data_IF_618581979064
#
_entry.id   IF_618581979064
#
_cell.length_a   1.000
_cell.length_b   1.000
_cell.length_c   1.000
_cell.angle_alpha   90.00
_cell.angle_beta   90.00
_cell.angle_gamma   90.00
#
_symmetry.space_group_name_H-M   'P 1'
#
loop_
_entity.id
_entity.type
_entity.pdbx_description
1 polymer ?
#
# COMPACT_ATOMS: atom_id res chain seq x y z
N UNK A 1 17.99 -1.62 4.74
CA UNK A 1 18.43 -0.49 4.37
C UNK A 1 16.58 0.54 3.70
N UNK A 2 16.52 -0.61 2.96
CA UNK A 2 15.25 -0.04 2.40
C UNK A 2 14.24 -2.09 2.54
N UNK A 3 13.14 -1.74 3.11
CA UNK A 3 12.28 -2.75 3.24
C UNK A 3 10.49 -2.91 2.01
N UNK A 4 10.98 -3.55 1.27
CA UNK A 4 9.47 -3.54 0.25
C UNK A 4 8.37 -4.51 0.81
N UNK A 5 7.28 -4.01 0.49
CA UNK A 5 6.09 -5.36 1.12
C UNK A 5 4.92 -4.70 0.18
N UNK A 6 4.43 -5.56 -0.47
CA UNK A 6 3.24 -6.07 -1.68
C UNK A 6 1.93 -6.77 -0.92
N UNK A 7 1.14 -6.26 0.45
CA UNK A 7 0.37 -7.03 1.06
C UNK A 7 -0.89 -6.94 -0.17
N UNK A 8 -1.53 -8.42 0.50
CA UNK A 8 -2.72 -9.10 -0.59
C UNK A 8 -3.56 -8.31 -0.76
N UNK A 9 -3.81 -8.30 -2.20
CA UNK A 9 -4.81 -7.23 -2.75
C UNK A 9 -6.37 -7.86 -3.22
N UNK A 10 -6.13 -8.52 -2.69
CA UNK A 10 -7.88 -9.92 -3.20
C UNK A 10 -9.33 -8.68 -3.21
N UNK A 11 -9.30 -8.67 -1.81
CA UNK A 11 -10.51 -7.76 -1.59
C UNK A 11 -10.34 -6.16 -2.23
N UNK A 12 -9.30 -5.76 -2.60
CA UNK A 12 -9.67 -4.04 -3.31
C UNK A 12 -9.54 -4.63 -4.95
N UNK A 13 -8.74 -5.93 -5.38
CA UNK A 13 -9.26 -5.77 -6.80
C UNK A 13 -9.95 -6.20 -7.58
N UNK A 14 -11.25 -7.09 -6.83
CA UNK A 14 -12.31 -7.36 -7.64
C UNK A 14 -13.35 -6.20 -7.13
N UNK A 15 -12.83 -4.65 -6.88
CA UNK A 15 -14.15 -4.44 -6.73
C UNK A 15 -15.23 -4.57 -5.90
N UNK A 16 -15.11 -5.79 -4.39
CA UNK A 16 -15.79 -6.03 -3.86
C UNK A 16 -16.08 -4.71 -2.58
N UNK A 17 -16.92 -4.51 -2.09
CA UNK A 17 -17.53 -3.24 -1.22
C UNK A 17 -17.01 -3.74 0.17
N UNK A 18 -17.55 -5.14 0.07
CA UNK A 18 -16.76 -5.77 1.70
C UNK A 18 -14.79 -6.09 1.45
N UNK A 19 -14.60 -5.07 2.64
CA UNK A 19 -13.32 -5.80 2.70
C UNK A 19 -13.00 -6.91 3.71
N UNK A 20 -12.44 -8.05 3.34
CA UNK A 20 -12.60 -9.14 4.15
C UNK A 20 -10.74 -9.22 5.14
N UNK A 21 -10.71 -10.52 5.75
CA UNK A 21 -9.42 -10.71 6.25
C UNK A 21 -8.35 -10.04 5.57
N UNK A 22 -8.11 -10.37 4.29
CA UNK A 22 -6.96 -10.00 3.53
C UNK A 22 -6.67 -8.56 3.48
N UNK A 23 -7.90 -7.39 3.60
CA UNK A 23 -7.17 -6.31 3.20
C UNK A 23 -7.02 -5.68 5.05
N UNK A 24 -6.70 -6.41 6.15
CA UNK A 24 -6.30 -6.18 7.11
C UNK A 24 -4.73 -6.22 6.83
N UNK A 25 -4.05 -6.77 6.01
CA UNK A 25 -2.60 -7.71 5.94
C UNK A 25 -1.94 -5.76 5.49
N UNK A 26 -2.87 -5.00 4.88
CA UNK A 26 -2.46 -3.65 5.09
C UNK A 26 -1.88 -2.90 5.94
N UNK A 27 -3.18 -2.89 6.89
CA UNK A 27 -3.35 -2.16 8.09
C UNK A 27 -1.94 -3.05 9.26
N UNK A 28 -2.39 -4.58 9.26
CA UNK A 28 -0.84 -5.50 9.92
C UNK A 28 0.41 -5.05 9.31
N UNK A 29 0.79 -4.44 8.31
CA UNK A 29 2.05 -3.70 7.47
C UNK A 29 2.20 -2.88 8.21
N UNK A 30 1.58 -1.44 8.15
CA UNK A 30 1.63 -0.50 8.81
C UNK A 30 2.21 -0.66 10.06
N UNK A 31 1.15 -1.32 11.05
CA UNK A 31 1.40 -1.67 12.19
C UNK A 31 3.00 -2.19 12.72
N UNK A 32 3.48 -2.93 11.42
CA UNK A 32 5.17 -3.71 11.84
C UNK A 32 6.11 -3.14 11.51
N UNK A 33 5.96 -1.74 10.41
CA UNK A 33 6.65 -0.73 10.05
C UNK A 33 6.84 -0.07 10.62
N UNK A 34 6.04 0.32 11.91
CA UNK A 34 6.23 1.46 12.64
C UNK A 34 7.07 0.33 14.47
N UNK A 35 5.98 -0.61 15.03
CA UNK A 35 7.15 -1.36 16.00
C UNK A 35 8.14 -1.62 15.48
N UNK A 36 8.46 -1.94 14.30
CA UNK A 36 10.34 -2.33 13.41
C UNK A 36 11.36 -1.11 13.67
N UNK A 37 10.03 0.02 14.09
CA UNK A 37 11.27 1.09 13.98
C UNK A 37 11.88 1.32 12.07
N UNK A 38 11.28 1.08 10.98
CA UNK A 38 11.67 1.14 9.67
C UNK A 38 12.09 2.29 9.17
N UNK A 39 12.93 2.69 8.74
CA UNK A 39 13.63 4.39 8.57
C UNK A 39 13.28 4.48 7.39
N UNK A 40 12.97 3.18 6.22
CA UNK A 40 12.85 3.21 5.15
C UNK A 40 11.77 1.91 4.33
N UNK A 41 11.16 2.43 4.06
CA UNK A 41 10.13 0.90 3.44
C UNK A 41 9.48 1.68 2.02
N UNK A 42 8.71 0.53 1.32
CA UNK A 42 8.25 0.73 -0.22
C UNK A 42 6.94 -0.19 0.17
N UNK A 43 5.83 0.14 -0.13
CA UNK A 43 4.65 -0.32 -0.44
C UNK A 43 4.33 -0.28 -1.68
N UNK A 44 3.72 -1.54 -2.46
CA UNK A 44 3.42 -1.45 -3.56
C UNK A 44 1.92 -2.71 -3.46
N UNK A 45 1.11 -1.75 -3.96
CA UNK A 45 -0.57 -2.43 -4.19
C UNK A 45 -0.99 -1.85 -5.36
N UNK A 46 -2.14 -2.37 -5.78
CA UNK A 46 -3.02 -1.83 -6.34
C UNK A 46 -3.94 -0.45 -6.40
N UNK A 47 -4.20 0.11 -7.17
CA UNK A 47 -4.93 1.71 -7.21
C UNK A 47 -6.10 1.93 -6.42
N UNK A 48 -6.84 0.89 -6.66
CA UNK A 48 -7.82 1.15 -5.33
C UNK A 48 -7.65 0.99 -4.10
N UNK A 49 -6.81 0.66 -3.56
CA UNK A 49 -6.27 0.41 -2.50
C UNK A 49 -6.42 1.67 -1.86
N UNK A 50 -6.15 2.81 -2.65
CA UNK A 50 -5.68 4.30 -1.76
C UNK A 50 -7.32 4.29 -1.65
N UNK A 51 -8.47 3.55 -2.10
CA UNK A 51 -10.01 4.30 -1.27
C UNK A 51 -10.46 3.67 -0.62
N UNK A 52 -9.56 2.51 0.08
CA UNK A 52 -10.00 1.51 0.91
C UNK A 52 -10.02 2.32 2.71
N UNK A 53 -10.89 1.60 3.11
CA UNK A 53 -11.20 1.87 5.05
C UNK A 53 -9.92 1.43 5.43
N UNK A 54 -8.88 -0.06 5.03
CA UNK A 54 -8.03 -0.64 5.46
C UNK A 54 -6.26 0.20 5.25
N UNK A 55 -6.57 0.99 3.72
CA UNK A 55 -5.60 1.96 3.60
C UNK A 55 -5.87 3.33 4.42
N UNK A 56 -6.95 3.78 4.63
CA UNK A 56 -6.84 4.75 5.67
C UNK A 56 -6.81 4.58 7.09
N UNK A 57 -6.64 3.21 7.28
CA UNK A 57 -5.87 2.57 8.55
C UNK A 57 -4.88 2.59 8.89
N UNK A 58 -4.22 2.38 8.01
CA UNK A 58 -2.85 1.99 7.66
C UNK A 58 -2.28 3.55 7.47
N UNK A 59 -2.67 4.38 6.73
CA UNK A 59 -1.90 5.64 6.81
C UNK A 59 -1.98 6.52 8.23
N UNK A 60 -3.27 6.64 8.65
CA UNK A 60 -3.09 7.29 9.89
C UNK A 60 -2.05 6.82 10.64
N UNK A 61 -2.17 5.31 10.93
CA UNK A 61 -0.85 4.56 11.66
C UNK A 61 0.42 5.43 11.43
N UNK A 62 1.09 5.29 10.02
CA UNK A 62 2.11 5.53 10.03
C UNK A 62 2.04 7.04 9.96
N UNK A 63 1.03 8.40 9.54
CA UNK A 63 1.56 9.51 10.36
C UNK A 63 1.09 9.56 11.50
N UNK A 64 0.89 9.09 12.71
CA UNK A 64 0.82 9.28 13.96
C UNK A 64 2.34 8.67 14.65
N UNK A 65 2.65 7.96 13.74
CA UNK A 65 3.72 7.67 13.90
C UNK A 65 5.18 8.42 13.53
N UNK A 66 4.60 9.37 12.73
CA UNK A 66 5.69 10.72 12.06
C UNK A 66 6.18 10.00 11.29
N UNK A 67 5.58 9.45 10.19
CA UNK A 67 6.02 8.90 9.03
C UNK A 67 6.00 10.15 7.98
N UNK A 68 6.82 10.43 6.85
CA UNK A 68 6.56 11.09 6.01
C UNK A 68 6.08 10.14 4.46
N UNK A 69 5.11 10.57 3.97
CA UNK A 69 4.30 9.59 3.06
C UNK A 69 4.79 10.02 1.55
N UNK A 70 5.05 9.33 0.52
CA UNK A 70 5.20 9.75 -1.20
C UNK A 70 4.46 9.02 -1.18
N UNK A 71 3.29 9.42 -2.04
CA UNK A 71 2.25 8.19 -2.97
C UNK A 71 2.28 8.67 -4.74
N UNK A 72 2.67 7.86 -4.98
CA UNK A 72 2.48 7.31 -6.89
C UNK A 72 2.06 6.87 -7.38
N UNK A 73 1.60 7.28 -8.11
CA UNK A 73 0.26 6.08 -9.22
C UNK A 73 1.03 5.70 -10.55
N UNK A 74 1.95 4.57 -10.65
CA UNK A 74 2.41 4.53 -11.80
C UNK A 74 1.79 3.21 -12.72
N UNK A 75 2.04 3.30 -14.10
CA UNK A 75 1.66 2.98 -15.17
C UNK A 75 2.90 2.00 -16.11
N UNK A 76 2.89 0.61 -15.80
CA UNK A 76 3.79 -0.22 -16.39
C UNK A 76 4.20 0.43 -17.90
N UNK A 77 4.02 1.47 -18.85
CA UNK A 77 3.88 1.72 -19.98
C UNK A 77 4.62 2.78 -20.27
N UNK A 78 4.32 3.37 -19.02
CA UNK A 78 5.66 4.58 -19.02
C UNK A 78 6.91 4.35 -18.75
N UNK A 79 7.42 3.01 -18.22
CA UNK A 79 8.50 2.32 -18.21
C UNK A 79 9.18 1.32 -19.19
N UNK A 80 8.35 2.01 -20.65
CA UNK A 80 8.96 1.21 -21.79
C UNK A 80 8.69 -0.66 -21.93
N UNK A 81 7.49 -0.73 -20.87
CA UNK A 81 6.80 -1.87 -20.78
C UNK A 81 5.70 -2.06 -21.54
N UNK A 82 5.28 -2.51 -22.23
CA UNK A 82 3.50 -2.81 -23.28
C UNK A 82 2.83 -3.64 -22.40
N UNK A 83 2.55 -2.66 -21.38
CA UNK A 83 1.75 -2.88 -20.53
C UNK A 83 0.72 -2.06 -19.63
N UNK A 84 -0.65 -2.33 -19.51
CA UNK A 84 -1.48 -1.49 -18.58
C UNK A 84 -1.58 -1.24 -17.64
N UNK A 85 -0.78 -2.07 -16.62
CA UNK A 85 -0.75 -2.21 -15.30
C UNK A 85 -0.90 -1.13 -14.70
N UNK A 86 -1.81 -0.69 -13.78
CA UNK A 86 -1.60 0.63 -12.69
C UNK A 86 -0.93 -0.05 -11.30
N UNK A 87 -0.21 0.73 -10.90
CA UNK A 87 0.03 0.38 -9.38
C UNK A 87 0.42 1.85 -8.65
N UNK A 88 0.05 1.77 -7.20
CA UNK A 88 0.34 2.44 -6.33
C UNK A 88 2.14 2.31 -5.78
N UNK A 89 2.65 3.33 -5.23
CA UNK A 89 3.83 2.66 -4.39
C UNK A 89 3.58 3.83 -3.42
N UNK A 90 4.39 3.43 -2.35
CA UNK A 90 4.14 4.25 -1.41
C UNK A 90 6.29 4.46 -0.41
N UNK A 91 6.42 5.62 -0.22
CA UNK A 91 7.50 5.37 0.45
C UNK A 91 7.43 6.46 2.02
#
# INVERSE_FOLDING_TARGET
>A
DLITISPLCTDYANGLVIEGEAAEVTEKAAQLIVRAGLRCWLMENVVSMLSSKAWARAEAILLEAGYLLYVSKLKGSEFSIACHRRRVYIL
#
